data_IF_365802599760
#
_entry.id   IF_365802599760
#
_cell.length_a   1.000
_cell.length_b   1.000
_cell.length_c   1.000
_cell.angle_alpha   90.00
_cell.angle_beta   90.00
_cell.angle_gamma   90.00
#
_symmetry.space_group_name_H-M   'P 1'
#
loop_
_entity.id
_entity.type
_entity.pdbx_description
1 polymer ?
#
# COMPACT_ATOMS: atom_id res chain seq x y z
N UNK A 1 29.60 -2.19 22.56
CA UNK A 1 29.83 -3.95 21.97
C UNK A 1 29.05 -3.17 20.58
N UNK A 2 29.42 -3.58 18.94
CA UNK A 2 28.80 -3.04 18.28
C UNK A 2 27.16 -3.26 17.80
N UNK A 3 26.66 -2.90 18.19
CA UNK A 3 25.30 -2.67 18.22
C UNK A 3 24.46 -3.63 16.62
N UNK A 4 23.60 -4.40 16.61
CA UNK A 4 23.01 -5.08 15.75
C UNK A 4 21.86 -3.89 15.12
N UNK A 5 22.21 -3.89 13.85
CA UNK A 5 21.91 -3.36 12.36
C UNK A 5 20.38 -4.47 11.86
N UNK A 6 19.41 -4.07 11.99
CA UNK A 6 17.82 -4.37 11.03
C UNK A 6 17.33 -3.93 10.05
N UNK A 7 17.60 -4.56 8.92
CA UNK A 7 17.31 -3.80 7.65
C UNK A 7 15.58 -3.82 7.86
N UNK A 8 14.53 -3.15 6.83
CA UNK A 8 13.36 -2.79 6.91
C UNK A 8 12.67 -4.11 6.58
N UNK A 9 13.29 -4.63 5.83
CA UNK A 9 13.35 -6.21 4.73
C UNK A 9 13.21 -7.02 6.33
N UNK A 10 14.31 -6.96 7.39
CA UNK A 10 14.08 -8.19 8.61
C UNK A 10 12.92 -8.03 9.53
N UNK A 11 12.58 -6.53 9.39
CA UNK A 11 11.33 -6.05 10.08
C UNK A 11 10.20 -6.85 9.75
N UNK A 12 10.26 -6.37 8.23
CA UNK A 12 9.25 -6.91 7.22
C UNK A 12 8.72 -8.06 7.36
N UNK A 13 9.92 -9.07 7.19
CA UNK A 13 9.78 -10.61 7.58
C UNK A 13 9.31 -10.94 9.00
N UNK A 14 9.65 -10.34 10.02
CA UNK A 14 8.83 -10.81 11.26
C UNK A 14 7.70 -10.05 11.41
N UNK A 15 7.26 -9.40 10.45
CA UNK A 15 5.66 -8.58 10.88
C UNK A 15 4.47 -9.78 10.15
N UNK A 16 5.14 -10.39 8.74
CA UNK A 16 4.74 -11.62 7.77
C UNK A 16 4.50 -13.13 8.52
N UNK A 17 5.75 -13.08 9.17
CA UNK A 17 5.79 -14.17 9.68
C UNK A 17 5.32 -14.52 11.15
N UNK A 18 4.32 -13.43 11.70
CA UNK A 18 4.08 -12.82 12.79
C UNK A 18 5.00 -13.52 14.05
N UNK A 19 6.10 -13.16 14.16
CA UNK A 19 7.03 -12.99 14.94
C UNK A 19 6.90 -11.89 16.46
N UNK A 20 7.32 -12.06 17.38
CA UNK A 20 7.22 -11.30 18.67
C UNK A 20 8.55 -10.81 18.57
N UNK A 21 8.16 -9.40 18.79
CA UNK A 21 9.06 -8.26 18.67
C UNK A 21 8.80 -6.98 19.76
N UNK A 22 9.53 -7.09 20.72
CA UNK A 22 9.60 -5.23 21.26
C UNK A 22 10.22 -4.01 20.44
N UNK A 23 9.58 -2.94 20.27
CA UNK A 23 10.25 -2.07 19.73
C UNK A 23 10.17 -0.97 20.64
N UNK A 24 10.68 -0.27 20.97
CA UNK A 24 11.37 0.98 21.72
C UNK A 24 11.22 2.15 20.59
N UNK A 25 10.46 2.51 20.39
CA UNK A 25 10.31 3.70 19.55
C UNK A 25 10.65 5.39 20.53
N UNK A 26 11.67 5.95 19.95
CA UNK A 26 11.94 6.78 20.47
C UNK A 26 11.93 8.62 19.99
N UNK A 27 10.69 8.44 19.16
CA UNK A 27 10.39 9.56 18.06
C UNK A 27 9.24 10.34 19.34
N UNK A 28 8.66 11.51 19.31
CA UNK A 28 7.68 11.53 19.96
C UNK A 28 6.68 11.24 19.78
N UNK A 29 6.02 11.78 21.02
CA UNK A 29 4.75 11.07 21.20
C UNK A 29 3.35 10.84 20.03
N UNK A 30 3.47 12.07 19.42
CA UNK A 30 2.89 12.26 18.34
C UNK A 30 3.02 11.30 17.31
N UNK A 31 4.10 11.48 17.05
CA UNK A 31 4.57 10.99 15.62
C UNK A 31 4.25 9.22 15.85
N UNK A 32 4.73 8.75 17.10
CA UNK A 32 4.08 7.24 17.14
C UNK A 32 2.90 6.92 17.50
N UNK A 33 1.67 7.96 18.03
CA UNK A 33 0.28 7.90 17.65
C UNK A 33 0.09 7.83 16.20
N UNK A 34 0.46 8.87 15.62
CA UNK A 34 0.07 8.89 14.22
C UNK A 34 0.09 7.68 13.62
N UNK A 35 1.62 7.22 13.80
CA UNK A 35 2.46 5.92 12.75
C UNK A 35 3.58 5.38 13.26
N UNK A 36 3.47 4.26 13.35
CA UNK A 36 4.54 3.46 14.22
C UNK A 36 4.49 2.17 12.85
N UNK A 37 5.28 1.09 13.21
CA UNK A 37 5.23 -0.06 12.24
C UNK A 37 4.07 -1.22 13.21
N UNK A 38 3.41 -1.83 13.14
CA UNK A 38 2.86 -2.82 13.81
C UNK A 38 2.39 -3.69 13.26
N UNK A 39 2.30 -5.17 14.17
CA UNK A 39 2.39 -6.42 13.70
C UNK A 39 1.52 -6.75 15.28
N UNK A 40 0.79 -8.10 14.90
CA UNK A 40 -0.14 -8.89 15.56
C UNK A 40 0.49 -9.19 17.25
N UNK A 41 2.03 -9.34 17.11
CA UNK A 41 2.42 -9.51 18.06
C UNK A 41 3.90 -9.29 18.95
N UNK A 42 3.57 -7.54 18.24
CA UNK A 42 4.48 -6.41 18.56
C UNK A 42 4.29 -6.02 19.88
N UNK A 43 5.00 -5.83 20.81
CA UNK A 43 4.92 -4.58 22.05
C UNK A 43 6.17 -3.80 21.91
N UNK A 44 4.93 -2.35 22.16
CA UNK A 44 5.81 -1.20 22.55
C UNK A 44 5.88 -0.12 23.61
N UNK A 45 7.19 0.57 23.72
CA UNK A 45 7.60 1.41 24.70
C UNK A 45 7.89 2.70 23.80
N UNK A 46 7.02 3.73 23.66
CA UNK A 46 7.22 5.02 23.12
C UNK A 46 8.07 6.33 24.36
N UNK A 47 9.04 6.57 23.97
CA UNK A 47 9.62 7.55 25.12
C UNK A 47 10.61 8.47 24.38
N UNK A 48 10.37 9.49 23.79
CA UNK A 48 11.55 10.54 23.03
C UNK A 48 12.58 10.07 23.48
N UNK A 49 13.50 10.24 22.48
CA UNK A 49 15.14 10.20 22.50
C UNK A 49 15.57 11.48 23.50
N UNK A 50 14.82 12.59 23.60
CA UNK A 50 15.55 13.55 24.35
C UNK A 50 15.34 13.22 26.24
N UNK A 51 14.54 12.57 26.56
CA UNK A 51 14.31 11.94 27.25
C UNK A 51 15.15 11.20 28.08
N UNK A 52 16.22 10.38 27.03
CA UNK A 52 17.65 9.18 27.79
C UNK A 52 18.51 10.03 27.03
N UNK A 53 18.77 11.28 26.98
CA UNK A 53 20.19 11.97 27.07
C UNK A 53 21.16 11.88 27.85
N UNK A 54 20.48 11.68 29.00
CA UNK A 54 21.25 11.68 30.54
C UNK A 54 21.42 9.90 30.84
N UNK A 55 21.04 9.03 30.31
CA UNK A 55 21.11 7.41 30.40
C UNK A 55 19.55 7.22 30.11
N UNK A 56 19.84 5.63 30.53
CA UNK A 56 18.86 4.58 30.06
C UNK A 56 18.46 4.04 31.30
N UNK A 57 18.93 4.18 32.37
CA UNK A 57 18.80 3.05 33.60
C UNK A 57 17.08 3.15 34.02
N UNK A 58 16.83 4.54 34.02
CA UNK A 58 14.85 4.11 34.52
C UNK A 58 14.20 3.58 33.40
N UNK A 59 14.63 2.90 32.45
CA UNK A 59 14.04 2.22 31.19
C UNK A 59 14.46 0.84 31.62
N UNK A 60 15.85 0.37 31.62
CA UNK A 60 16.14 -1.01 32.11
C UNK A 60 15.19 -2.15 32.31
N UNK A 61 14.27 -1.34 33.53
CA UNK A 61 13.43 -2.60 33.98
C UNK A 61 12.10 -3.18 32.84
N UNK A 62 12.04 -1.89 31.61
CA UNK A 62 10.56 -1.53 30.97
C UNK A 62 11.13 -2.25 29.71
N UNK A 63 12.70 -2.66 29.14
CA UNK A 63 13.09 -3.36 28.21
C UNK A 63 12.98 -4.94 28.49
N UNK A 64 12.28 -5.68 28.00
CA UNK A 64 12.30 -7.10 28.25
C UNK A 64 14.00 -7.78 27.78
N UNK A 65 14.47 -8.93 28.00
CA UNK A 65 15.75 -9.84 27.97
C UNK A 65 15.26 -10.77 27.73
N UNK A 66 13.96 -11.09 27.25
CA UNK A 66 13.68 -12.76 26.67
C UNK A 66 13.12 -12.49 25.33
N UNK A 67 12.90 -11.46 24.91
CA UNK A 67 12.51 -11.08 23.23
C UNK A 67 13.91 -9.80 22.76
N UNK A 68 13.52 -10.57 21.57
CA UNK A 68 14.00 -8.86 20.19
C UNK A 68 13.41 -8.04 20.91
N UNK A 69 14.63 -6.97 20.96
CA UNK A 69 13.90 -5.20 20.85
C UNK A 69 15.33 -4.77 19.96
N UNK A 70 13.88 -3.89 19.04
CA UNK A 70 14.45 -3.27 17.92
C UNK A 70 14.37 -1.43 18.50
N UNK A 71 15.05 -0.89 18.96
CA UNK A 71 14.92 0.74 18.61
C UNK A 71 14.81 1.30 17.68
N UNK A 72 14.15 2.21 17.27
CA UNK A 72 13.17 2.91 16.02
C UNK A 72 13.03 4.18 16.77
N UNK A 73 13.41 5.33 15.43
CA UNK A 73 13.51 6.15 15.12
C UNK A 73 12.99 7.10 14.11
N UNK A 74 13.01 8.42 13.25
CA UNK A 74 12.14 8.72 12.41
C UNK A 74 13.47 8.87 11.42
N UNK A 75 15.14 8.62 10.95
CA UNK A 75 15.83 8.90 10.15
C UNK A 75 17.29 7.64 10.78
N UNK A 76 17.38 7.27 11.59
CA UNK A 76 18.37 6.08 12.36
C UNK A 76 19.23 7.14 13.44
N UNK A 77 19.84 8.68 13.30
CA UNK A 77 20.34 8.86 14.38
C UNK A 77 20.17 8.64 15.87
N UNK A 78 19.41 9.03 16.38
CA UNK A 78 18.69 8.60 17.86
C UNK A 78 18.45 7.07 18.21
N UNK A 79 17.85 6.44 16.96
CA UNK A 79 18.28 5.14 17.41
C UNK A 79 19.16 4.74 17.78
N UNK A 80 20.54 5.08 16.82
CA UNK A 80 21.67 4.07 17.33
C UNK A 80 22.38 4.83 18.63
N UNK A 81 22.06 5.73 18.97
CA UNK A 81 22.63 6.64 20.54
C UNK A 81 22.08 6.07 21.44
N UNK A 82 20.30 5.08 21.56
CA UNK A 82 19.42 5.13 22.34
C UNK A 82 19.88 3.57 22.44
N UNK A 83 20.63 2.60 21.64
CA UNK A 83 20.73 1.09 20.77
C UNK A 83 22.09 1.21 21.72
N UNK A 84 22.83 1.68 21.32
CA UNK A 84 24.41 1.96 22.16
C UNK A 84 24.23 2.10 23.42
N UNK A 85 23.64 3.19 24.11
CA UNK A 85 23.42 3.13 25.97
C UNK A 85 23.23 1.94 25.90
N UNK A 86 21.70 1.28 25.44
CA UNK A 86 20.98 0.19 26.20
C UNK A 86 22.30 -1.29 25.97
N UNK A 87 23.15 -1.27 24.97
CA UNK A 87 23.96 -2.07 24.85
C UNK A 87 25.43 -2.25 25.60
N UNK A 88 25.56 -1.00 26.15
CA UNK A 88 26.21 -0.62 27.25
C UNK A 88 26.04 -0.73 28.88
N UNK A 89 24.61 -0.95 29.18
CA UNK A 89 23.72 -1.36 29.90
C UNK A 89 23.92 -3.13 29.92
N UNK A 90 24.06 -3.53 29.29
CA UNK A 90 23.94 -5.01 28.84
C UNK A 90 22.56 -5.17 28.81
N UNK A 91 22.04 -4.99 27.66
CA UNK A 91 20.50 -5.28 26.71
C UNK A 91 21.16 -5.45 25.43
N UNK A 92 20.58 -6.88 24.92
CA UNK A 92 20.79 -6.82 23.79
C UNK A 92 20.01 -6.23 22.83
N UNK A 93 20.37 -5.88 21.95
CA UNK A 93 18.87 -4.40 21.28
C UNK A 93 20.28 -4.57 19.57
N UNK A 94 18.73 -4.32 18.66
CA UNK A 94 19.13 -3.73 17.43
C UNK A 94 18.07 -2.57 17.02
N UNK A 95 18.92 -2.35 16.38
CA UNK A 95 18.36 -0.63 15.80
C UNK A 95 17.94 -0.97 14.45
N UNK A 96 16.47 0.24 13.43
CA UNK A 96 16.58 0.17 12.33
C UNK A 96 17.35 0.74 11.68
N UNK A 97 17.81 0.57 10.27
CA UNK A 97 18.54 1.29 9.69
C UNK A 97 17.95 2.11 8.63
N UNK A 98 17.99 3.45 8.47
CA UNK A 98 17.06 4.39 7.94
C UNK A 98 15.90 5.13 8.94
N UNK A 99 15.76 3.81 9.75
CA UNK A 99 14.55 4.68 10.41
C UNK A 99 13.34 4.02 9.90
N UNK A 100 11.99 5.38 10.35
CA UNK A 100 10.67 4.76 10.27
C UNK A 100 11.09 5.53 8.34
N UNK A 101 11.97 6.35 7.91
CA UNK A 101 12.21 6.63 6.36
C UNK A 101 12.42 5.33 5.72
N UNK A 102 13.17 4.53 6.02
CA UNK A 102 13.77 3.10 5.42
C UNK A 102 12.43 2.08 5.42
N UNK A 103 11.46 2.12 6.45
CA UNK A 103 10.26 1.39 6.71
C UNK A 103 8.93 1.94 5.57
N UNK A 104 9.08 3.50 5.59
CA UNK A 104 7.89 3.51 4.34
C UNK A 104 8.24 3.35 2.98
N UNK A 105 9.65 3.16 2.35
CA UNK A 105 9.95 2.75 1.23
C UNK A 105 9.77 1.52 0.96
N UNK A 106 9.81 0.13 1.66
CA UNK A 106 9.99 -1.00 1.76
C UNK A 106 8.86 -1.58 0.96
N UNK A 107 9.02 -2.28 0.30
CA UNK A 107 8.08 -3.53 -0.60
C UNK A 107 8.52 -4.70 -0.57
N UNK A 108 7.88 -5.63 -0.02
CA UNK A 108 8.12 -7.28 -0.12
C UNK A 108 7.06 -7.51 -1.32
N UNK A 109 7.54 -8.49 -1.84
CA UNK A 109 7.15 -9.29 -3.49
C UNK A 109 6.54 -10.73 -2.20
N UNK A 110 5.16 -10.57 -2.60
CA UNK A 110 4.95 -11.90 -1.81
C UNK A 110 3.32 -12.61 -2.94
N UNK A 111 3.56 -13.92 -3.36
CA UNK A 111 3.11 -14.85 -4.29
C UNK A 111 1.50 -14.82 -4.08
N UNK A 112 0.93 -14.45 -4.69
CA UNK A 112 -0.64 -14.49 -4.53
C UNK A 112 -0.91 -15.69 -5.03
N UNK A 113 -1.20 -16.12 -6.33
CA UNK A 113 -1.07 -17.46 -6.66
C UNK A 113 -1.05 -17.64 -7.76
N UNK A 114 -1.64 -18.58 -8.45
CA UNK A 114 -1.26 -19.17 -10.38
C UNK A 114 -1.94 -18.57 -10.70
N UNK A 115 -1.73 -18.24 -12.29
CA UNK A 115 -2.69 -18.11 -13.65
C UNK A 115 -2.42 -18.88 -14.15
N UNK A 116 -3.24 -18.54 -15.59
CA UNK A 116 -2.85 -19.80 -16.63
C UNK A 116 -1.48 -20.39 -17.03
N UNK A 117 -1.67 -21.41 -16.99
CA UNK A 117 -0.40 -22.19 -18.00
C UNK A 117 0.66 -21.82 -17.05
N UNK A 118 0.66 -21.93 -15.97
CA UNK A 118 1.75 -21.93 -15.01
C UNK A 118 2.03 -20.55 -14.66
N UNK A 119 0.96 -19.30 -15.45
CA UNK A 119 1.63 -17.90 -14.56
C UNK A 119 1.41 -17.41 -13.40
N UNK A 120 1.88 -16.83 -12.98
CA UNK A 120 2.03 -16.46 -11.44
C UNK A 120 1.17 -14.68 -10.94
N UNK A 121 0.80 -14.75 -10.12
CA UNK A 121 0.59 -13.02 -9.74
C UNK A 121 0.74 -13.15 -8.38
N UNK A 122 1.82 -11.75 -8.09
CA UNK A 122 2.12 -11.03 -6.89
C UNK A 122 2.00 -10.14 -6.61
N UNK A 123 1.74 -9.79 -5.49
CA UNK A 123 1.64 -8.42 -4.79
C UNK A 123 2.18 -8.19 -3.75
N UNK A 124 3.04 -7.03 -4.02
CA UNK A 124 4.08 -6.19 -3.45
C UNK A 124 3.35 -5.20 -2.52
N UNK A 125 3.71 -5.39 -0.99
CA UNK A 125 3.48 -5.00 0.10
C UNK A 125 3.98 -3.96 0.74
N UNK A 126 3.73 -2.75 0.46
CA UNK A 126 4.32 -1.64 1.29
C UNK A 126 4.06 -1.26 2.64
N UNK A 127 4.50 -2.13 3.39
CA UNK A 127 4.04 -2.26 4.76
C UNK A 127 3.82 -0.86 5.58
N UNK A 128 5.27 0.02 5.00
CA UNK A 128 5.33 1.38 5.94
C UNK A 128 4.13 2.21 5.39
N UNK A 129 3.43 2.14 4.25
CA UNK A 129 2.60 2.89 3.87
C UNK A 129 1.14 2.25 3.72
N UNK A 130 0.78 0.76 3.57
CA UNK A 130 -0.51 0.46 2.92
C UNK A 130 -0.41 -0.06 1.61
N UNK A 131 0.15 0.73 0.71
CA UNK A 131 -0.04 0.57 -0.73
C UNK A 131 0.39 -0.80 -1.22
N UNK A 132 -0.54 -1.48 -1.78
CA UNK A 132 -0.12 -2.26 -2.30
C UNK A 132 -0.14 -2.61 -4.20
N UNK A 133 1.01 -3.09 -4.71
CA UNK A 133 0.87 -2.87 -5.98
C UNK A 133 1.06 -4.60 -6.51
N UNK A 134 0.73 -4.64 -8.12
CA UNK A 134 0.91 -6.25 -8.28
C UNK A 134 1.83 -6.63 -9.71
N UNK A 135 2.21 -7.47 -9.70
CA UNK A 135 3.41 -7.98 -11.20
C UNK A 135 2.18 -9.51 -11.53
N UNK A 136 1.43 -9.42 -12.41
CA UNK A 136 0.68 -10.91 -13.26
C UNK A 136 1.92 -11.20 -14.31
N UNK A 137 2.64 -12.33 -13.78
CA UNK A 137 3.73 -13.17 -14.97
C UNK A 137 3.05 -13.96 -15.72
N UNK A 138 3.51 -14.33 -17.33
CA UNK A 138 2.88 -15.37 -17.89
C UNK A 138 3.79 -15.67 -19.30
N UNK A 139 4.46 -16.60 -19.76
CA UNK A 139 4.45 -16.66 -20.23
C UNK A 139 5.80 -15.78 -21.06
N UNK A 140 6.86 -15.21 -19.79
CA UNK A 140 8.43 -14.66 -20.24
C UNK A 140 7.62 -13.48 -20.28
N UNK A 141 6.40 -12.69 -19.78
CA UNK A 141 5.85 -11.60 -20.02
C UNK A 141 5.46 -11.08 -18.39
N UNK A 142 5.31 -9.66 -18.24
CA UNK A 142 4.78 -8.93 -17.09
C UNK A 142 4.32 -7.81 -17.24
N UNK A 143 3.12 -7.93 -16.52
CA UNK A 143 1.82 -6.67 -16.10
C UNK A 143 2.08 -5.88 -15.05
N UNK A 144 2.49 -4.98 -14.60
CA UNK A 144 2.59 -4.21 -13.21
C UNK A 144 1.17 -3.23 -12.94
N UNK A 145 0.63 -3.12 -12.24
CA UNK A 145 -0.27 -2.49 -11.25
C UNK A 145 -0.17 -1.61 -10.32
N UNK A 146 -0.21 -0.50 -10.19
CA UNK A 146 -0.50 0.26 -9.36
C UNK A 146 0.92 0.37 -8.59
N UNK A 147 1.93 0.69 -9.45
CA UNK A 147 3.51 0.33 -9.66
C UNK A 147 3.45 1.69 -8.91
N UNK A 148 3.97 1.85 -7.32
CA UNK A 148 4.39 2.73 -6.41
C UNK A 148 6.07 3.41 -6.95
N UNK A 149 6.59 4.49 -6.89
CA UNK A 149 7.75 4.96 -7.53
C UNK A 149 8.96 4.28 -6.99
N UNK A 150 8.92 3.51 -6.50
CA UNK A 150 10.20 2.97 -6.51
C UNK A 150 10.70 2.09 -7.01
N UNK A 151 10.63 2.12 -8.44
CA UNK A 151 10.95 1.43 -9.81
C UNK A 151 11.71 0.50 -9.92
N UNK A 152 12.91 0.26 -9.32
CA UNK A 152 13.76 -0.28 -9.50
C UNK A 152 13.43 -1.95 -8.83
N UNK A 153 12.34 -2.01 -7.71
CA UNK A 153 11.93 -2.83 -7.09
C UNK A 153 11.20 -4.10 -7.92
N UNK A 154 10.46 -3.23 -8.96
CA UNK A 154 9.62 -4.18 -10.14
C UNK A 154 10.73 -4.82 -11.10
N UNK A 155 11.81 -4.01 -11.85
CA UNK A 155 12.32 -4.08 -12.59
C UNK A 155 13.41 -4.94 -12.32
N UNK A 156 13.43 -5.27 -11.10
CA UNK A 156 15.06 -6.26 -10.58
C UNK A 156 13.91 -7.22 -10.32
N UNK A 157 13.05 -7.38 -10.13
CA UNK A 157 11.95 -8.49 -9.60
C UNK A 157 11.67 -9.32 -11.22
N UNK A 158 11.46 -8.36 -12.07
CA UNK A 158 11.11 -8.74 -13.44
C UNK A 158 12.38 -9.70 -14.34
N UNK A 159 13.28 -8.97 -13.74
CA UNK A 159 15.20 -9.43 -14.10
C UNK A 159 15.38 -11.01 -13.24
N UNK A 160 15.04 -10.70 -12.14
CA UNK A 160 15.18 -12.41 -11.44
C UNK A 160 14.02 -13.73 -11.71
N UNK A 161 13.18 -12.92 -11.81
CA UNK A 161 12.09 -13.95 -12.76
C UNK A 161 12.41 -14.35 -14.35
N UNK A 162 12.96 -13.85 -14.85
CA UNK A 162 13.52 -13.83 -16.18
C UNK A 162 12.79 -13.26 -17.49
N UNK A 163 11.71 -12.46 -16.96
CA UNK A 163 10.69 -12.13 -17.59
C UNK A 163 10.51 -10.55 -18.15
N UNK A 164 10.03 -9.81 -19.65
CA UNK A 164 9.89 -8.40 -20.06
C UNK A 164 8.22 -8.18 -19.43
N UNK A 165 8.32 -6.67 -19.10
CA UNK A 165 7.21 -5.89 -18.58
C UNK A 165 6.88 -5.77 -20.04
N UNK A 166 5.52 -6.15 -20.03
CA UNK A 166 5.42 -5.46 -21.63
C UNK A 166 3.89 -4.22 -21.01
N UNK A 167 3.18 -3.87 -20.20
CA UNK A 167 2.14 -2.96 -19.47
C UNK A 167 2.60 -3.13 -18.31
N UNK A 168 1.77 -1.51 -17.62
CA UNK A 168 1.94 -1.03 -16.69
C UNK A 168 0.42 -0.10 -16.63
N UNK A 169 -0.20 -0.25 -15.50
CA UNK A 169 -1.60 0.05 -15.13
C UNK A 169 -1.81 0.80 -13.98
N UNK A 170 -2.29 1.96 -13.88
CA UNK A 170 -2.49 2.67 -12.69
C UNK A 170 -4.29 2.20 -12.55
N UNK A 171 -5.07 2.03 -11.24
CA UNK A 171 -6.27 1.54 -11.33
C UNK A 171 -7.09 2.79 -11.02
N UNK A 172 -6.26 4.05 -10.99
CA UNK A 172 -7.02 5.81 -11.12
C UNK A 172 -5.47 6.47 -10.98
N UNK A 173 -6.10 7.89 -10.96
CA UNK A 173 -5.01 8.75 -10.76
C UNK A 173 -4.80 9.20 -9.82
N UNK A 174 -3.70 8.59 -8.53
CA UNK A 174 -3.37 8.29 -7.38
C UNK A 174 -2.86 9.86 -6.58
N UNK A 175 -3.78 10.19 -5.38
CA UNK A 175 -3.06 11.16 -4.44
C UNK A 175 -2.30 10.88 -3.20
N UNK A 176 -2.14 9.64 -2.92
CA UNK A 176 -2.04 9.07 -1.68
C UNK A 176 -0.03 8.63 -2.00
N UNK A 177 0.25 8.09 -3.11
CA UNK A 177 1.91 8.24 -3.19
C UNK A 177 2.22 8.29 -4.81
N UNK A 178 3.17 8.85 -5.44
CA UNK A 178 3.36 8.32 -6.60
C UNK A 178 3.79 7.67 -7.15
N UNK A 179 3.36 7.88 -8.53
CA UNK A 179 2.68 6.62 -9.61
C UNK A 179 4.39 6.16 -10.21
N UNK A 180 4.98 5.00 -10.11
CA UNK A 180 5.68 4.60 -11.01
C UNK A 180 5.78 4.55 -12.46
N UNK A 181 4.58 4.32 -12.97
CA UNK A 181 4.09 3.49 -13.48
C UNK A 181 4.71 4.07 -15.32
N UNK A 182 4.78 5.32 -15.24
CA UNK A 182 5.36 5.89 -16.23
C UNK A 182 6.66 5.99 -16.92
N UNK A 183 7.86 5.85 -15.28
CA UNK A 183 8.89 5.80 -15.38
C UNK A 183 9.41 4.22 -15.90
N UNK A 184 8.89 3.23 -15.53
CA UNK A 184 8.55 2.07 -15.96
C UNK A 184 8.36 1.61 -17.18
N UNK A 185 7.49 2.11 -17.61
CA UNK A 185 7.04 2.52 -19.09
C UNK A 185 8.29 3.09 -19.98
N UNK A 186 8.85 4.00 -19.54
CA UNK A 186 9.76 5.04 -19.97
C UNK A 186 11.61 4.00 -20.25
N UNK A 187 11.23 3.30 -18.95
CA UNK A 187 12.45 2.61 -19.12
C UNK A 187 12.48 1.48 -19.48
N UNK A 188 11.56 0.28 -19.30
CA UNK A 188 11.30 -0.78 -20.79
C UNK A 188 10.18 -0.59 -21.53
N UNK A 189 9.85 -0.12 -21.95
CA UNK A 189 8.83 0.30 -23.66
C UNK A 189 8.27 -0.22 -23.88
N UNK A 190 7.56 -1.05 -21.73
CA UNK A 190 6.11 -0.94 -22.03
C UNK A 190 4.97 -0.22 -21.99
N UNK A 191 4.01 -0.49 -22.59
CA UNK A 191 2.52 0.27 -22.78
C UNK A 191 2.22 0.74 -21.50
N UNK A 192 1.98 2.21 -21.04
CA UNK A 192 1.82 2.61 -19.93
C UNK A 192 0.25 3.01 -20.23
N UNK A 193 -0.99 2.25 -19.54
CA UNK A 193 -2.44 2.75 -19.32
C UNK A 193 -3.22 3.14 -18.04
N UNK A 194 -3.85 4.67 -18.01
CA UNK A 194 -4.79 5.00 -17.57
C UNK A 194 -6.06 5.47 -17.72
N UNK A 195 -6.73 5.59 -16.78
CA UNK A 195 -8.28 5.61 -16.91
C UNK A 195 -8.34 7.57 -17.50
N UNK A 196 -9.42 6.77 -18.57
CA UNK A 196 -9.20 8.36 -19.20
C UNK A 196 -9.89 9.84 -18.95
N UNK A 197 -10.69 9.31 -17.66
CA UNK A 197 -11.41 10.43 -16.92
C UNK A 197 -10.89 11.27 -15.77
N UNK A 198 -9.50 9.74 -15.50
CA UNK A 198 -8.95 10.83 -14.83
C UNK A 198 -7.97 11.47 -14.96
N UNK A 199 -7.34 11.46 -16.52
CA UNK A 199 -6.28 11.75 -16.90
C UNK A 199 -6.44 12.84 -17.84
N UNK A 200 -7.62 13.67 -17.81
CA UNK A 200 -7.64 14.99 -18.62
C UNK A 200 -7.01 16.27 -18.40
N UNK A 201 -6.20 16.20 -17.04
CA UNK A 201 -5.26 17.30 -16.77
C UNK A 201 -3.93 16.60 -17.19
N UNK A 202 -3.31 15.31 -17.25
CA UNK A 202 -2.12 14.97 -17.25
C UNK A 202 -1.30 15.15 -18.68
N UNK A 203 -0.11 15.64 -18.80
CA UNK A 203 0.72 15.98 -19.85
C UNK A 203 1.82 15.34 -20.63
N UNK A 204 1.72 14.45 -20.25
CA UNK A 204 2.20 13.48 -21.32
C UNK A 204 1.43 12.28 -21.76
N UNK A 205 2.05 11.59 -22.49
CA UNK A 205 1.15 10.46 -23.22
C UNK A 205 1.48 8.90 -22.74
N UNK A 206 0.18 8.84 -22.60
CA UNK A 206 -0.27 7.22 -22.36
C UNK A 206 -1.17 6.86 -23.07
N UNK A 207 -1.72 5.44 -23.00
CA UNK A 207 -2.97 4.63 -23.63
C UNK A 207 -3.90 4.60 -22.70
N UNK A 208 -5.43 5.14 -23.29
CA UNK A 208 -6.04 5.36 -22.31
C UNK A 208 -6.75 4.00 -21.98
N UNK A 209 -7.26 3.80 -20.52
CA UNK A 209 -8.20 1.98 -20.35
C UNK A 209 -9.55 2.95 -20.69
N UNK A 210 -9.97 1.98 -21.41
CA UNK A 210 -11.65 2.14 -21.64
C UNK A 210 -12.25 1.12 -21.55
N UNK A 211 -13.83 0.99 -21.83
CA UNK A 211 -14.84 0.25 -21.09
C UNK A 211 -14.65 -1.22 -22.28
N UNK A 212 -14.26 -2.28 -21.84
CA UNK A 212 -14.26 -3.19 -22.29
C UNK A 212 -13.02 -3.76 -22.72
N UNK A 213 -11.90 -2.92 -22.71
CA UNK A 213 -10.74 -3.16 -22.86
C UNK A 213 -9.86 -4.35 -22.16
N UNK A 214 -9.37 -5.30 -23.22
CA UNK A 214 -8.86 -6.44 -22.48
C UNK A 214 -7.22 -7.09 -22.92
N UNK A 215 -6.02 -7.23 -22.34
CA UNK A 215 -5.06 -6.88 -22.72
C UNK A 215 -4.49 -8.69 -22.29
N UNK A 216 -4.19 -9.30 -23.14
CA UNK A 216 -3.01 -10.26 -23.25
C UNK A 216 -1.92 -10.61 -22.58
N UNK A 217 -1.62 -11.26 -21.56
CA UNK A 217 -0.19 -11.45 -21.35
C UNK A 217 -0.01 -12.80 -21.07
N UNK A 218 0.94 -13.19 -22.51
CA UNK A 218 1.15 -14.78 -23.10
C UNK A 218 -0.19 -15.36 -22.93
N UNK A 219 -0.26 -16.70 -22.09
CA UNK A 219 -1.28 -16.89 -21.83
C UNK A 219 -2.69 -16.78 -20.45
N UNK A 220 -2.51 -15.46 -19.97
CA UNK A 220 -3.22 -15.15 -18.94
C UNK A 220 -4.04 -13.85 -19.74
N UNK A 221 -4.80 -13.43 -19.33
CA UNK A 221 -5.93 -12.11 -19.69
C UNK A 221 -5.94 -10.96 -18.79
N UNK A 222 -5.90 -9.94 -19.05
CA UNK A 222 -5.81 -9.04 -18.00
C UNK A 222 -7.46 -7.98 -18.84
N UNK A 223 -8.40 -8.39 -18.20
CA UNK A 223 -9.68 -7.97 -18.31
C UNK A 223 -9.36 -6.62 -17.68
N UNK A 224 -10.07 -5.51 -18.64
CA UNK A 224 -10.33 -4.17 -18.12
C UNK A 224 -11.52 -3.60 -18.52
N UNK A 225 -12.41 -3.27 -17.93
CA UNK A 225 -13.32 -2.21 -18.45
C UNK A 225 -14.86 -2.88 -18.30
N UNK A 226 -15.57 -3.84 -18.24
CA UNK A 226 -16.97 -4.45 -17.86
C UNK A 226 -16.57 -3.69 -16.27
N UNK A 227 -15.53 -3.61 -15.63
CA UNK A 227 -15.33 -2.71 -14.55
C UNK A 227 -15.15 -1.83 -14.05
N UNK A 228 -15.47 -0.71 -15.42
CA UNK A 228 -14.96 0.82 -15.13
C UNK A 228 -15.78 1.25 -13.57
N UNK A 229 -15.32 1.34 -12.27
CA UNK A 229 -15.52 1.33 -10.88
C UNK A 229 -15.41 2.47 -10.27
N UNK A 230 -16.62 3.95 -10.88
CA UNK A 230 -16.06 5.25 -10.13
C UNK A 230 -16.59 4.89 -8.98
N UNK A 231 -16.32 6.40 -8.22
CA UNK A 231 -16.44 6.22 -6.93
C UNK A 231 -15.40 6.86 -5.84
N UNK A 232 -14.25 6.16 -6.09
CA UNK A 232 -13.02 7.05 -5.51
C UNK A 232 -12.58 8.05 -6.26
N UNK A 233 -12.19 7.74 -7.59
CA UNK A 233 -12.41 8.83 -8.27
C UNK A 233 -13.02 8.17 -9.74
N UNK A 234 -13.67 9.70 -10.16
CA UNK A 234 -14.21 9.61 -11.40
C UNK A 234 -14.17 8.83 -12.49
N UNK A 235 -12.86 8.20 -12.47
CA UNK A 235 -11.90 6.98 -13.38
C UNK A 235 -11.31 6.00 -12.83
N UNK A 236 -11.94 5.45 -11.86
CA UNK A 236 -11.27 4.11 -11.22
C UNK A 236 -12.20 3.29 -11.67
N UNK A 237 -11.19 2.38 -12.46
CA UNK A 237 -11.08 0.92 -13.11
C UNK A 237 -10.55 -0.31 -12.36
N UNK A 238 -11.15 -0.93 -12.38
CA UNK A 238 -11.14 -2.51 -11.68
C UNK A 238 -10.29 -3.12 -12.94
N UNK A 239 -9.53 -4.59 -12.24
CA UNK A 239 -9.23 -5.49 -12.99
C UNK A 239 -9.60 -6.66 -12.99
N UNK A 240 -10.08 -7.61 -13.81
CA UNK A 240 -10.39 -9.26 -13.54
C UNK A 240 -9.01 -10.16 -14.56
N UNK A 241 -8.53 -10.48 -13.60
CA UNK A 241 -6.88 -11.21 -14.14
C UNK A 241 -7.33 -12.88 -14.37
N UNK A 242 -7.06 -13.10 -14.61
CA UNK A 242 -7.89 -15.02 -15.58
C UNK A 242 -8.80 -15.54 -14.83
N UNK A 243 -10.35 -14.56 -14.91
CA UNK A 243 -11.63 -14.42 -14.08
C UNK A 243 -11.64 -15.08 -13.02
N UNK A 244 -10.20 -15.49 -12.20
CA UNK A 244 -9.76 -15.32 -10.40
C UNK A 244 -9.89 -14.56 -10.06
N UNK A 245 -9.17 -13.50 -9.94
CA UNK A 245 -8.49 -12.31 -9.31
C UNK A 245 -9.23 -11.27 -9.75
N UNK A 246 -9.81 -10.39 -8.49
CA UNK A 246 -10.38 -8.69 -8.54
C UNK A 246 -9.71 -7.66 -8.05
N UNK A 247 -8.96 -7.06 -8.69
CA UNK A 247 -8.09 -5.89 -7.87
C UNK A 247 -9.11 -4.69 -8.05
N UNK A 248 -9.59 -4.16 -7.25
CA UNK A 248 -10.21 -2.97 -6.75
C UNK A 248 -9.62 -1.57 -7.07
N UNK A 249 -8.45 -1.78 -7.09
CA UNK A 249 -8.02 -0.36 -6.64
C UNK A 249 -8.21 -0.10 -5.32
N UNK A 250 -8.62 1.52 -5.58
CA UNK A 250 -9.04 2.31 -3.76
C UNK A 250 -11.07 1.83 -3.94
N UNK A 251 -11.69 1.18 -5.03
CA UNK A 251 -12.86 0.94 -4.53
C UNK A 251 -13.62 0.43 -3.46
N UNK A 252 -12.97 -0.79 -3.06
CA UNK A 252 -13.37 -2.14 -2.18
C UNK A 252 -11.94 -2.39 -1.66
N UNK A 253 -11.57 -2.50 -0.20
CA UNK A 253 -10.64 -3.16 0.72
C UNK A 253 -11.29 -4.25 1.40
N UNK A 254 -10.39 -5.14 2.60
CA UNK A 254 -10.81 -6.11 3.09
C UNK A 254 -12.15 -5.79 4.57
N UNK A 255 -11.71 -4.46 4.99
CA UNK A 255 -12.47 -4.23 6.34
C UNK A 255 -13.07 -2.92 6.19
N UNK A 256 -13.09 -2.28 5.14
CA UNK A 256 -13.57 -1.20 4.09
C UNK A 256 -13.78 -0.47 3.38
N UNK A 257 -13.83 0.38 2.57
CA UNK A 257 -14.40 0.96 1.26
C UNK A 257 -13.81 2.32 1.24
N UNK A 258 -13.99 2.64 -0.38
CA UNK A 258 -12.75 3.88 -0.51
C UNK A 258 -13.62 5.35 -0.38
N UNK A 259 -13.15 6.20 -0.32
CA UNK A 259 -13.41 7.29 0.26
C UNK A 259 -13.90 8.05 -0.95
N UNK A 260 -14.67 8.69 -1.18
CA UNK A 260 -15.12 9.82 -2.45
C UNK A 260 -14.96 10.93 -2.49
N UNK A 261 -14.05 11.89 -1.38
CA UNK A 261 -13.90 13.17 -1.15
C UNK A 261 -12.26 13.51 -1.74
N UNK A 262 -11.79 12.30 -2.16
CA UNK A 262 -9.92 13.62 -2.62
C UNK A 262 -10.10 14.19 -3.57
N UNK A 263 -10.98 14.60 -4.60
CA UNK A 263 -10.87 15.18 -4.92
C UNK A 263 -12.37 16.60 -5.19
N UNK A 264 -12.50 16.84 -4.03
CA UNK A 264 -13.29 17.72 -3.80
C UNK A 264 -14.58 17.32 -4.13
N UNK A 265 -15.15 16.51 -4.67
CA UNK A 265 -16.17 15.99 -5.24
C UNK A 265 -17.44 14.98 -4.63
N UNK A 266 -17.02 14.99 -3.13
CA UNK A 266 -17.69 13.91 -2.39
C UNK A 266 -19.07 13.51 -2.76
N UNK A 267 -20.50 14.67 -3.16
CA UNK A 267 -21.50 14.91 -3.14
C UNK A 267 -21.88 14.02 -4.18
N UNK A 268 -20.77 14.37 -5.12
CA UNK A 268 -21.31 13.82 -6.69
C UNK A 268 -21.09 12.18 -7.04
N UNK A 269 -19.96 11.42 -6.00
CA UNK A 269 -19.13 10.61 -6.34
C UNK A 269 -19.73 9.11 -5.24
N UNK A 270 -20.49 9.64 -3.99
CA UNK A 270 -21.15 9.15 -3.32
C UNK A 270 -21.84 8.16 -3.82
N UNK A 271 -23.02 8.35 -5.35
CA UNK A 271 -24.11 8.00 -5.89
C UNK A 271 -23.22 6.96 -6.83
N UNK A 272 -21.99 7.16 -7.39
CA UNK A 272 -21.04 6.26 -8.44
C UNK A 272 -20.73 4.98 -7.75
N UNK A 273 -19.86 5.64 -6.49
CA UNK A 273 -19.02 4.74 -5.27
C UNK A 273 -20.31 3.33 -5.03
N UNK A 274 -21.75 3.70 -4.42
CA UNK A 274 -22.32 2.71 -3.84
C UNK A 274 -23.07 2.08 -5.19
N UNK A 275 -23.43 2.44 -6.68
CA UNK A 275 -23.79 2.24 -7.83
C UNK A 275 -22.48 0.68 -8.21
N UNK A 276 -21.19 1.23 -7.75
CA UNK A 276 -20.05 0.42 -7.97
C UNK A 276 -20.06 -0.73 -6.95
N UNK A 277 -20.67 -0.68 -5.57
CA UNK A 277 -20.45 -2.04 -4.53
C UNK A 277 -21.84 -2.41 -4.32
N UNK A 278 -22.80 -1.48 -4.97
CA UNK A 278 -24.12 -2.90 -4.71
C UNK A 278 -24.45 -2.86 -5.92
N UNK A 279 -24.15 -2.24 -6.86
CA UNK A 279 -25.12 -3.26 -8.50
C UNK A 279 -23.90 -4.15 -8.92
N UNK A 280 -22.84 -2.97 -9.62
CA UNK A 280 -21.28 -4.04 -10.53
C UNK A 280 -20.86 -4.78 -10.10
N UNK A 281 -20.38 -4.78 -8.66
CA UNK A 281 -20.08 -5.80 -8.14
C UNK A 281 -20.68 -6.85 -7.56
N UNK A 282 -21.81 -6.65 -7.42
CA UNK A 282 -22.84 -7.77 -7.26
C UNK A 282 -23.17 -8.64 -8.24
N UNK A 283 -22.96 -8.19 -9.41
CA UNK A 283 -22.86 -8.97 -10.60
C UNK A 283 -22.00 -9.70 -10.99
N UNK A 284 -20.69 -9.95 -10.00
CA UNK A 284 -18.98 -10.51 -10.75
C UNK A 284 -19.28 -11.67 -9.87
N UNK A 285 -18.78 -12.84 -10.36
CA UNK A 285 -18.77 -13.70 -9.36
C UNK A 285 -18.54 -14.15 -8.11
N UNK A 286 -18.83 -14.68 -7.35
CA UNK A 286 -18.86 -14.55 -5.77
C UNK A 286 -17.41 -15.09 -5.38
N UNK A 287 -16.51 -16.12 -6.11
CA UNK A 287 -15.76 -16.88 -6.17
C UNK A 287 -13.96 -16.06 -6.80
N UNK A 288 -14.37 -14.59 -7.25
CA UNK A 288 -13.34 -14.12 -7.28
C UNK A 288 -12.56 -13.46 -5.68
N UNK A 289 -11.40 -13.40 -6.10
CA UNK A 289 -10.53 -13.30 -5.20
C UNK A 289 -10.38 -11.52 -5.02
N UNK A 290 -10.84 -10.59 -4.20
CA UNK A 290 -10.35 -9.51 -3.91
C UNK A 290 -9.05 -9.18 -3.83
N UNK A 291 -8.09 -8.05 -4.78
CA UNK A 291 -7.04 -7.55 -3.94
C UNK A 291 -6.92 -5.84 -4.56
N UNK A 292 -7.08 -5.77 -3.49
CA UNK A 292 -7.22 -3.27 -2.91
C UNK A 292 -5.72 -3.04 -3.34
N UNK A 293 -6.05 -2.05 -3.33
CA UNK A 293 -4.83 -1.06 -3.74
C UNK A 293 -4.38 -0.52 -2.19
N UNK A 294 -4.81 -0.69 -1.14
CA UNK A 294 -4.26 -0.78 0.01
C UNK A 294 -4.73 -1.37 1.09
N UNK A 295 -4.12 -1.44 1.87
CA UNK A 295 -4.82 -2.40 3.54
C UNK A 295 -4.41 -1.15 4.88
N UNK A 296 -5.47 -0.97 5.93
CA UNK A 296 -5.13 0.51 6.98
C UNK A 296 -4.67 -0.18 8.22
N UNK A 297 -5.23 -1.83 8.74
CA UNK A 297 -4.40 -2.32 9.45
C UNK A 297 -4.08 -3.39 9.46
N UNK A 298 -2.74 -4.37 10.33
CA UNK A 298 -2.40 -5.48 9.91
C UNK A 298 -3.23 -6.89 10.31
N UNK A 299 -4.10 -6.38 10.58
CA UNK A 299 -5.60 -7.47 10.84
C UNK A 299 -6.09 -8.06 9.47
N UNK A 300 -5.46 -7.36 8.30
CA UNK A 300 -6.05 -7.30 6.77
C UNK A 300 -4.64 -8.56 6.36
N UNK A 301 -3.93 -8.37 6.69
CA UNK A 301 -2.81 -9.42 6.27
C UNK A 301 -3.13 -10.69 6.55
N UNK A 302 -3.09 -11.67 5.59
CA UNK A 302 -3.31 -12.94 5.81
C UNK A 302 -2.18 -13.31 6.62
N UNK A 303 -2.55 -14.72 6.90
CA UNK A 303 -0.77 -15.54 7.52
C UNK A 303 0.00 -15.94 6.58
N UNK A 304 -0.36 -15.81 5.36
CA UNK A 304 0.80 -15.64 4.15
C UNK A 304 1.31 -14.48 3.77
N UNK A 305 0.63 -13.54 4.30
CA UNK A 305 1.47 -12.04 4.22
C UNK A 305 0.60 -11.39 3.14
N UNK A 306 -0.38 -12.08 2.26
CA UNK A 306 -0.95 -11.73 1.41
C UNK A 306 -1.91 -10.81 1.79
N UNK A 307 -2.74 -9.60 1.54
CA UNK A 307 -3.83 -8.80 1.62
C UNK A 307 -4.91 -9.00 0.40
N UNK A 308 -6.29 -10.53 0.66
CA UNK A 308 -6.62 -10.84 -0.17
C UNK A 308 -8.25 -11.27 0.68
N UNK A 309 -9.15 -11.27 0.29
CA UNK A 309 -10.20 -12.14 0.66
C UNK A 309 -11.31 -12.53 -0.89
N UNK A 310 -12.06 -13.27 -0.57
CA UNK A 310 -13.24 -14.07 -1.71
C UNK A 310 -14.16 -12.70 -1.54
N UNK A 311 -14.76 -12.33 -2.47
CA UNK A 311 -15.70 -11.43 -2.76
C UNK A 311 -17.10 -11.46 -1.98
N UNK A 312 -17.64 -12.74 -2.18
CA UNK A 312 -18.60 -13.73 -1.46
C UNK A 312 -18.69 -13.60 0.27
N UNK A 313 -17.38 -13.48 0.47
CA UNK A 313 -17.32 -13.16 1.95
C UNK A 313 -17.21 -11.84 2.32
N UNK A 314 -16.50 -11.15 1.12
CA UNK A 314 -16.71 -9.46 1.71
C UNK A 314 -18.16 -8.87 1.55
N UNK A 315 -19.16 -9.83 0.89
CA UNK A 315 -20.37 -9.77 0.57
C UNK A 315 -20.93 -9.71 2.01
N UNK A 316 -21.09 -10.75 2.60
CA UNK A 316 -21.25 -10.68 4.22
C UNK A 316 -20.68 -10.08 5.34
N UNK A 317 -19.12 -9.98 5.00
CA UNK A 317 -18.60 -9.39 6.29
C UNK A 317 -18.35 -7.76 5.94
N UNK A 318 -18.07 -7.22 5.28
CA UNK A 318 -17.47 -6.07 5.07
C UNK A 318 -18.63 -5.10 5.13
N UNK A 319 -18.57 -4.20 6.25
CA UNK A 319 -19.49 -2.88 6.79
C UNK A 319 -19.97 -2.46 5.73
N UNK A 320 -18.87 -1.52 4.82
CA UNK A 320 -19.32 -0.67 3.49
C UNK A 320 -20.08 -1.07 2.47
N UNK A 321 -20.36 -2.50 2.36
CA UNK A 321 -21.14 -3.45 1.59
C UNK A 321 -22.57 -3.83 2.19
N UNK A 322 -22.79 -3.49 3.46
CA UNK A 322 -24.33 -4.20 4.51
C UNK A 322 -24.99 -3.19 4.84
N UNK A 323 -24.92 -1.70 4.68
CA UNK A 323 -25.49 -0.69 4.55
C UNK A 323 -26.72 -0.46 3.21
N UNK A 324 -27.83 -1.01 3.33
CA UNK A 324 -29.38 -0.63 2.92
C UNK A 324 -29.62 0.89 2.63
N UNK A 325 -29.95 1.10 3.53
CA UNK A 325 -29.85 3.15 3.44
C UNK A 325 -28.93 3.71 2.68
N UNK A 326 -29.59 4.31 1.62
CA UNK A 326 -28.76 5.31 0.74
C UNK A 326 -28.25 6.92 1.84
N UNK A 327 -29.36 7.51 2.68
CA UNK A 327 -28.82 8.26 3.24
C UNK A 327 -27.69 8.19 4.64
N UNK A 328 -27.90 6.84 5.45
CA UNK A 328 -26.96 6.17 6.11
C UNK A 328 -25.93 6.16 5.35
N UNK A 329 -25.76 5.50 4.06
CA UNK A 329 -24.28 5.17 3.31
C UNK A 329 -24.09 6.58 2.94
N UNK A 330 -24.76 7.74 2.83
CA UNK A 330 -24.02 8.93 2.35
C UNK A 330 -23.34 9.78 3.49
N UNK A 331 -24.08 9.63 5.05
CA UNK A 331 -23.26 9.82 6.03
C UNK A 331 -21.98 8.93 6.32
N UNK A 332 -21.72 7.53 5.81
CA UNK A 332 -20.74 7.07 6.52
C UNK A 332 -19.66 7.09 5.44
N UNK A 333 -19.75 8.07 4.19
CA UNK A 333 -18.65 8.24 3.61
C UNK A 333 -18.34 9.65 3.25
N UNK A 334 -19.44 10.35 3.64
CA UNK A 334 -19.52 11.85 3.81
C UNK A 334 -18.68 12.35 5.57
N UNK A 335 -19.38 11.86 6.60
CA UNK A 335 -19.64 12.28 7.69
C UNK A 335 -17.97 11.48 8.52
N UNK A 336 -16.97 12.50 9.24
CA UNK A 336 -15.79 12.03 10.13
C UNK A 336 -14.82 11.40 9.36
N UNK A 337 -14.25 11.65 8.28
CA UNK A 337 -13.56 10.99 7.54
C UNK A 337 -12.17 11.76 7.97
N UNK A 338 -11.36 10.65 8.00
CA UNK A 338 -9.79 10.97 8.01
C UNK A 338 -9.53 12.04 7.64
N UNK A 339 -8.57 12.81 8.08
CA UNK A 339 -8.04 14.07 7.33
C UNK A 339 -7.41 12.83 6.00
N UNK A 340 -7.22 13.94 4.67
CA UNK A 340 -6.64 13.50 3.51
C UNK A 340 -5.39 13.24 3.29
N UNK A 341 -4.60 12.28 2.40
CA UNK A 341 -3.63 11.88 2.68
C UNK A 341 -2.07 13.08 2.31
N UNK A 342 -0.83 13.06 2.64
CA UNK A 342 -0.35 13.96 3.72
C UNK A 342 -0.13 14.42 1.68
N UNK A 343 -0.05 15.88 1.46
CA UNK A 343 0.72 16.31 0.31
C UNK A 343 0.15 16.15 -1.16
N UNK A 344 -1.27 15.42 -0.31
CA UNK A 344 -2.45 14.73 -1.65
C UNK A 344 -2.25 15.42 -2.74
N UNK A 345 -2.52 16.82 -2.82
CA UNK A 345 -2.55 17.55 -3.99
C UNK A 345 -1.38 17.69 -5.23
N UNK A 346 -0.18 17.85 -4.30
CA UNK A 346 1.29 18.02 -4.81
C UNK A 346 1.32 16.27 -5.56
N UNK A 347 1.17 15.91 -4.73
CA UNK A 347 1.11 14.00 -5.24
C UNK A 347 0.77 14.15 -6.92
N UNK A 348 -0.41 13.81 -6.83
CA UNK A 348 -1.97 14.69 -7.63
C UNK A 348 -1.20 15.22 -8.96
N UNK A 349 -0.39 16.26 -8.39
CA UNK A 349 0.46 17.34 -9.14
C UNK A 349 1.47 16.64 -10.25
N UNK A 350 2.68 15.45 -9.46
CA UNK A 350 3.18 14.85 -9.88
C UNK A 350 2.85 13.47 -10.48
N UNK A 351 1.50 13.33 -10.47
CA UNK A 351 1.33 11.81 -11.15
C UNK A 351 0.84 12.53 -12.06
N UNK A 352 0.02 13.76 -12.37
CA UNK A 352 0.08 14.61 -13.54
C UNK A 352 0.95 15.16 -14.92
N UNK A 353 2.58 14.69 -14.11
CA UNK A 353 3.76 15.43 -14.67
C UNK A 353 3.65 16.75 -15.12
N UNK A 354 2.69 17.94 -13.97
CA UNK A 354 3.10 18.87 -13.89
C UNK A 354 3.86 19.53 -13.22
N UNK A 355 4.64 18.97 -11.91
CA UNK A 355 5.76 19.24 -11.30
C UNK A 355 6.63 17.85 -11.35
N UNK A 356 8.16 18.09 -10.79
CA UNK A 356 9.13 17.05 -11.16
C UNK A 356 9.67 17.82 -9.48
N UNK A 357 9.26 17.24 -8.41
CA UNK A 357 10.07 17.73 -7.06
C UNK A 357 11.16 16.46 -6.92
N UNK A 358 12.97 16.71 -6.53
CA UNK A 358 13.66 15.84 -6.23
C UNK A 358 13.18 15.03 -5.30
N UNK A 359 13.64 14.17 -5.23
CA UNK A 359 14.09 13.09 -4.55
C UNK A 359 13.40 12.64 -2.93
N UNK A 360 14.31 13.64 -2.00
CA UNK A 360 13.45 13.97 -0.61
C UNK A 360 12.42 14.28 -0.64
N UNK A 361 11.93 15.78 -1.25
CA UNK A 361 10.95 16.33 -1.79
C UNK A 361 9.62 14.94 -1.69
N UNK A 362 9.87 14.28 -2.60
CA UNK A 362 9.13 13.05 -3.32
C UNK A 362 8.89 12.03 -2.01
N UNK A 363 9.81 11.84 -1.13
CA UNK A 363 9.73 11.12 0.27
C UNK A 363 9.00 11.48 1.54
N UNK A 364 8.75 13.38 1.57
CA UNK A 364 8.44 13.78 2.56
C UNK A 364 7.06 13.79 2.21
N UNK A 365 6.76 13.71 1.25
CA UNK A 365 5.24 13.75 0.37
C UNK A 365 4.72 12.85 0.94
N UNK A 366 5.36 11.91 0.78
CA UNK A 366 4.42 10.36 0.47
C UNK A 366 4.86 9.62 2.42
N UNK A 367 5.52 10.65 3.12
CA UNK A 367 5.98 9.93 4.50
C UNK A 367 4.24 9.46 5.43
N UNK A 368 4.34 8.05 6.25
CA UNK A 368 2.99 8.50 7.00
C UNK A 368 1.86 7.84 6.67
N UNK A 369 0.82 7.10 7.12
CA UNK A 369 0.18 5.98 6.99
C UNK A 369 -0.94 6.44 5.54
N UNK A 370 -1.41 5.48 5.40
CA UNK A 370 -2.52 5.17 4.40
C UNK A 370 -3.73 5.71 4.80
N UNK A 371 -4.55 6.60 4.00
CA UNK A 371 -5.74 7.86 4.76
C UNK A 371 -6.64 7.88 3.63
N UNK A 372 -6.92 6.40 2.73
CA UNK A 372 -7.74 6.31 1.68
C UNK A 372 -8.96 5.77 1.75
N UNK A 373 -9.44 5.02 3.05
CA UNK A 373 -10.05 4.48 3.83
C UNK A 373 -11.36 4.95 4.28
N UNK A 374 -12.52 4.44 4.27
CA UNK A 374 -13.54 4.99 4.93
C UNK A 374 -13.79 3.65 6.09
N UNK A 375 -13.98 4.51 7.23
CA UNK A 375 -13.67 3.59 8.56
C UNK A 375 -15.14 4.20 9.45
#
# INVERSE_FOLDING_TARGET
>A
MAVNKWTAADVARKVIDNKELFILDVRNADAFEDWKIDGHKFEYLNIPYFELLDGVEEILEKVPTDKEVLVVCAKEGSSIMVAEMLSDAGREVAYLEGGMKSWSMYLEPIKVGDLKDGGELYQFVRLGKGCLSYMAISEGEAAIIDAVRFTEVFTNFAKEKGVEIKHVFDTHLHADHISGGRHIAAETGATYYLPAKDAEEVVFDYTALEDGLTVNLGASEIEVGALYSPGHTIGSTSFVIDEKFLLTGDILFIDSIGRPDLAGLAEDWVGDLRETLYKRYRELAEDLIVLPAHFMIIDELNEDGTVSKRLGDLFAENHGLNVEDEEVFRKMVTDGLPPQPNAYQEIRQVNMGKITPDNDEQTEMEIGPNRCAVR
#
